data_IF_044039756401
#
_entry.id   IF_044039756401
#
_cell.length_a   1.000
_cell.length_b   1.000
_cell.length_c   1.000
_cell.angle_alpha   90.00
_cell.angle_beta   90.00
_cell.angle_gamma   90.00
#
_symmetry.space_group_name_H-M   'P 1'
#
loop_
_entity.id
_entity.type
_entity.pdbx_description
1 polymer ?
#
# COMPACT_ATOMS: atom_id res chain seq x y z
N UNK A 1 -16.13 -0.89 18.20
CA UNK A 1 -15.03 -0.75 16.88
C UNK A 1 -16.19 -1.51 15.83
N UNK A 2 -15.68 -1.02 14.89
CA UNK A 2 -17.11 -1.56 13.91
C UNK A 2 -16.42 -1.89 12.56
N UNK A 3 -15.02 -2.97 13.09
CA UNK A 3 -14.06 -3.87 12.82
C UNK A 3 -13.39 -4.72 13.38
N UNK A 4 -13.73 -5.18 15.00
CA UNK A 4 -13.24 -5.92 15.65
C UNK A 4 -11.91 -5.57 16.83
N UNK A 5 -11.03 -6.54 16.70
CA UNK A 5 -9.83 -6.34 17.91
C UNK A 5 -8.85 -6.16 16.39
N UNK A 6 -7.62 -5.51 16.38
CA UNK A 6 -6.89 -5.15 15.68
C UNK A 6 -5.47 -6.36 16.28
N UNK A 7 -5.49 -6.42 16.73
CA UNK A 7 -4.31 -8.00 17.34
C UNK A 7 -4.88 -9.10 17.15
N UNK A 8 -6.16 -9.39 17.18
CA UNK A 8 -6.96 -10.61 16.76
C UNK A 8 -7.04 -10.97 15.20
N UNK A 9 -7.20 -9.52 14.37
CA UNK A 9 -7.04 -9.88 13.33
C UNK A 9 -5.82 -9.85 12.26
N UNK A 10 -4.63 -9.36 12.85
CA UNK A 10 -3.51 -10.02 12.64
C UNK A 10 -2.54 -10.98 12.89
N UNK A 11 -3.22 -12.08 13.96
CA UNK A 11 -3.21 -13.02 14.82
C UNK A 11 -3.89 -14.31 13.92
N UNK A 12 -4.77 -14.12 13.41
CA UNK A 12 -5.76 -14.55 12.30
C UNK A 12 -4.71 -14.50 11.17
N UNK A 13 -4.07 -13.69 10.12
CA UNK A 13 -4.14 -13.71 9.13
C UNK A 13 -2.48 -13.77 9.07
N UNK A 14 -2.02 -13.87 10.42
CA UNK A 14 -0.23 -14.50 10.79
C UNK A 14 -0.55 -15.69 10.33
N UNK A 15 -1.22 -17.00 10.49
CA UNK A 15 -1.41 -17.86 10.30
C UNK A 15 -0.93 -18.12 8.27
N UNK A 16 -1.12 -17.29 7.86
CA UNK A 16 -1.37 -17.64 6.26
C UNK A 16 0.19 -16.99 5.65
N UNK A 17 0.86 -16.25 6.18
CA UNK A 17 2.00 -15.62 5.86
C UNK A 17 2.68 -16.02 5.52
N UNK A 18 3.27 -17.00 5.76
CA UNK A 18 4.09 -18.75 4.89
C UNK A 18 3.47 -18.68 2.97
N UNK A 19 2.00 -18.56 2.94
CA UNK A 19 1.63 -19.35 1.75
C UNK A 19 1.91 -18.59 0.82
N UNK A 20 2.48 -19.25 -0.56
CA UNK A 20 2.68 -18.77 -1.87
C UNK A 20 2.02 -17.37 -2.49
N UNK A 21 0.85 -17.88 -2.03
CA UNK A 21 -0.09 -16.64 -2.77
C UNK A 21 -0.55 -15.68 -2.03
N UNK A 22 0.16 -15.52 -0.98
CA UNK A 22 -0.07 -14.43 0.01
C UNK A 22 1.61 -13.44 0.40
N UNK A 23 1.59 -12.37 0.03
CA UNK A 23 2.38 -11.46 0.50
C UNK A 23 1.81 -10.84 1.76
N UNK A 24 2.43 -10.59 2.76
CA UNK A 24 2.79 -9.48 3.68
C UNK A 24 3.59 -8.79 3.49
N UNK A 25 2.69 -7.20 3.57
CA UNK A 25 3.86 -6.50 4.14
C UNK A 25 3.10 -4.91 4.60
N UNK A 26 3.95 -4.57 5.66
CA UNK A 26 3.91 -3.57 6.73
C UNK A 26 4.31 -2.17 5.73
N UNK A 27 3.19 -1.02 6.61
CA UNK A 27 3.30 0.45 6.13
C UNK A 27 4.48 0.72 6.32
N UNK A 28 5.09 0.67 6.95
CA UNK A 28 6.56 1.08 7.45
C UNK A 28 7.57 0.87 6.70
N UNK A 29 7.28 -0.79 5.70
CA UNK A 29 8.34 -0.57 4.62
C UNK A 29 7.88 0.06 3.39
N UNK A 30 7.16 0.39 3.21
CA UNK A 30 6.42 0.79 1.99
C UNK A 30 6.70 2.63 2.11
N UNK A 31 6.28 2.74 3.12
CA UNK A 31 7.10 3.90 3.77
C UNK A 31 8.47 4.22 3.25
N UNK A 32 9.53 3.79 4.27
CA UNK A 32 10.92 3.58 3.84
C UNK A 32 11.57 3.64 2.67
N UNK A 33 11.10 2.45 1.88
CA UNK A 33 11.27 2.48 0.41
C UNK A 33 10.48 1.67 -0.54
N UNK A 34 9.54 3.02 -1.50
CA UNK A 34 8.48 2.63 -1.99
C UNK A 34 8.74 1.77 -3.28
N UNK A 35 9.95 2.34 -4.13
CA UNK A 35 10.47 1.72 -5.02
C UNK A 35 10.67 -0.13 -4.66
N UNK A 36 11.22 -0.04 -3.68
CA UNK A 36 12.17 -1.88 -3.18
C UNK A 36 10.08 -2.16 -2.86
N UNK A 37 8.95 -1.55 -2.15
CA UNK A 37 7.66 -2.11 -2.22
C UNK A 37 6.85 -2.59 -3.39
N UNK A 38 7.00 -1.49 -4.18
CA UNK A 38 7.26 -1.83 -5.70
C UNK A 38 7.29 -2.63 -6.82
N UNK A 39 8.69 -2.98 -6.88
CA UNK A 39 9.20 -4.10 -6.99
C UNK A 39 8.56 -5.59 -6.62
N UNK A 40 8.43 -5.41 -5.26
CA UNK A 40 8.11 -6.61 -4.85
C UNK A 40 7.00 -7.47 -4.74
N UNK A 41 6.07 -6.34 -5.08
CA UNK A 41 4.46 -6.00 -5.20
C UNK A 41 4.72 -6.82 -6.66
N UNK A 42 4.98 -6.17 -7.57
CA UNK A 42 5.01 -6.80 -9.13
C UNK A 42 5.74 -8.28 -9.48
N UNK A 43 6.95 -8.19 -8.54
CA UNK A 43 7.22 -9.84 -8.46
C UNK A 43 6.62 -10.84 -8.01
N UNK A 44 5.81 -10.12 -6.92
CA UNK A 44 5.04 -11.55 -6.38
C UNK A 44 3.68 -11.55 -7.46
N UNK A 45 3.28 -10.80 -8.20
CA UNK A 45 2.17 -11.07 -9.15
C UNK A 45 2.62 -11.20 -10.56
N UNK A 46 4.23 -11.16 -10.46
CA UNK A 46 4.69 -12.11 -11.83
C UNK A 46 4.59 -11.14 -13.04
N UNK A 47 4.56 -9.67 -12.58
CA UNK A 47 4.07 -8.69 -13.25
C UNK A 47 5.83 -7.93 -13.69
N UNK A 48 6.44 -8.48 -15.10
CA UNK A 48 7.34 -7.35 -15.46
C UNK A 48 7.81 -6.21 -15.84
N UNK A 49 8.35 -5.14 -14.90
CA UNK A 49 8.35 -3.49 -14.44
C UNK A 49 9.63 -3.20 -15.34
N UNK A 50 9.66 -2.30 -15.76
CA UNK A 50 10.40 -1.19 -16.85
C UNK A 50 10.89 -0.34 -15.46
N UNK A 51 12.43 0.40 -15.70
CA UNK A 51 12.64 1.49 -14.48
C UNK A 51 11.56 2.95 -14.45
N UNK A 52 11.10 3.23 -16.07
CA UNK A 52 9.93 4.08 -16.42
C UNK A 52 8.77 3.83 -15.20
N UNK A 53 8.70 2.48 -15.31
CA UNK A 53 7.28 2.12 -15.61
C UNK A 53 7.04 2.45 -13.64
N UNK A 54 8.44 1.95 -13.24
CA UNK A 54 8.38 1.86 -12.04
C UNK A 54 8.83 3.00 -10.77
N UNK A 55 9.45 4.03 -11.36
CA UNK A 55 9.19 5.63 -11.34
C UNK A 55 7.65 6.26 -11.43
N UNK A 56 7.37 6.12 -11.83
CA UNK A 56 5.71 6.07 -12.65
C UNK A 56 4.64 5.78 -11.24
N UNK A 57 4.76 4.52 -11.12
CA UNK A 57 4.14 4.11 -10.25
C UNK A 57 4.24 4.51 -8.48
N UNK A 58 5.95 4.79 -8.21
CA UNK A 58 6.23 5.43 -7.09
C UNK A 58 5.56 6.73 -7.08
N UNK A 59 5.70 7.06 -8.21
CA UNK A 59 5.25 9.06 -8.19
C UNK A 59 3.90 8.71 -7.96
N UNK A 60 3.27 8.17 -8.87
CA UNK A 60 1.67 7.97 -8.51
C UNK A 60 0.93 7.67 -7.22
N UNK A 61 1.87 6.79 -6.49
CA UNK A 61 1.79 6.20 -5.27
C UNK A 61 2.30 6.95 -4.07
N UNK A 62 2.38 8.33 -4.91
CA UNK A 62 3.44 9.31 -3.59
C UNK A 62 2.07 9.33 -2.46
N UNK A 63 2.02 10.02 -1.44
CA UNK A 63 1.15 10.58 -0.63
C UNK A 63 0.96 12.42 -0.73
N UNK A 64 1.65 13.16 -2.08
CA UNK A 64 1.13 14.03 -2.56
C UNK A 64 0.51 13.91 -3.56
N UNK A 65 0.55 12.65 -4.68
CA UNK A 65 -0.12 12.77 -5.40
C UNK A 65 -1.16 11.97 -5.52
N UNK A 66 -1.70 11.16 -4.29
CA UNK A 66 -2.68 10.47 -3.89
C UNK A 66 -3.47 11.71 -3.16
N UNK A 67 -2.88 12.44 -2.29
CA UNK A 67 -3.72 13.81 -1.75
C UNK A 67 -4.07 15.00 -3.02
N UNK A 68 -3.47 15.19 -3.77
CA UNK A 68 -4.06 16.01 -5.15
C UNK A 68 -5.27 14.92 -5.84
N UNK A 69 -5.23 13.98 -5.98
CA UNK A 69 -6.08 13.20 -6.01
C UNK A 69 -7.28 12.44 -5.38
N UNK A 70 -7.24 13.26 -4.10
CA UNK A 70 -8.73 12.34 -3.10
C UNK A 70 -9.59 12.93 -2.87
N UNK A 71 -9.82 13.79 -3.48
CA UNK A 71 -11.51 14.54 -3.74
C UNK A 71 -12.09 13.69 -4.83
N UNK A 72 -11.45 13.06 -6.03
CA UNK A 72 -12.07 12.42 -7.09
C UNK A 72 -11.82 10.93 -6.03
N UNK A 73 -11.12 10.18 -5.75
CA UNK A 73 -11.08 8.53 -5.22
C UNK A 73 -12.14 8.99 -4.16
N UNK A 74 -11.81 9.79 -3.19
CA UNK A 74 -12.54 9.70 -1.69
C UNK A 74 -14.19 11.05 -1.34
N UNK A 75 -14.15 11.63 -2.62
CA UNK A 75 -15.40 12.48 -2.15
C UNK A 75 -14.80 14.01 -0.94
N UNK A 76 -15.60 13.80 -0.08
CA UNK A 76 -15.30 14.66 0.88
C UNK A 76 -14.33 14.53 1.71
N UNK A 77 -14.93 12.89 1.95
CA UNK A 77 -13.42 12.31 2.93
C UNK A 77 -12.06 12.79 2.55
N UNK A 78 -11.82 12.91 1.49
CA UNK A 78 -10.41 13.12 0.71
C UNK A 78 -9.71 14.02 1.77
N UNK A 79 -10.13 15.57 2.17
CA UNK A 79 -9.68 15.90 2.91
C UNK A 79 -9.09 16.05 4.93
N UNK A 80 -10.43 14.75 4.79
CA UNK A 80 -10.08 14.62 6.00
C UNK A 80 -9.04 12.93 6.10
N UNK A 81 -8.82 12.36 5.13
CA UNK A 81 -8.17 10.85 5.28
C UNK A 81 -6.67 11.85 4.62
N UNK A 82 -6.42 12.62 3.86
CA UNK A 82 -5.05 12.65 3.32
C UNK A 82 -5.14 14.19 4.18
N UNK A 83 -4.53 14.23 5.45
CA UNK A 83 -4.22 15.45 6.47
C UNK A 83 -2.75 15.07 6.94
N UNK A 84 -2.11 16.24 6.76
CA UNK A 84 -0.58 16.24 7.67
C UNK A 84 -1.01 15.33 9.03
N UNK A 85 0.14 14.61 9.69
CA UNK A 85 0.27 14.29 10.82
C UNK A 85 1.34 15.15 11.71
#
# INVERSE_FOLDING_TARGET
>A
VAWGCYFEYLSEWNKYADQENIMTVTYEEVKENPALAVKNIATFFGIPLTEEELQLVVERSSFQSMKKNSEKTHGTFGNILFRKG
#
